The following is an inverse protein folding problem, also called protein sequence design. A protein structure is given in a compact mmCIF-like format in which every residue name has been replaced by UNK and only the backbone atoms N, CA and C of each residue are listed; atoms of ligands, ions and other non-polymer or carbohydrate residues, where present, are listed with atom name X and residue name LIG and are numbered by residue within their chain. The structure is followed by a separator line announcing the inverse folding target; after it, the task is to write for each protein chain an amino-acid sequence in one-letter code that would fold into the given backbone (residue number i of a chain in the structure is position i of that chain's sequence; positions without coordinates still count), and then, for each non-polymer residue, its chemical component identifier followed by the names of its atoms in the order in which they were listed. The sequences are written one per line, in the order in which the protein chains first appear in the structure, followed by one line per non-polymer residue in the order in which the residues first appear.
data_IF_421654920604
#
_entry.id   IF_421654920604
#
_cell.length_a   1.000
_cell.length_b   1.000
_cell.length_c   1.000
_cell.angle_alpha   90.00
_cell.angle_beta   90.00
_cell.angle_gamma   90.00
#
_symmetry.space_group_name_H-M   'P 1'
#
loop_
_entity.id
_entity.type
_entity.pdbx_description
1 polymer ?
#
# COMPACT_ATOMS: atom_id res chain seq x y z
N UNK A 1 -22.59 -14.51 2.73
CA UNK A 1 -22.49 -15.24 3.75
C UNK A 1 -22.65 -16.51 3.88
N UNK A 2 -23.43 -17.00 2.36
CA UNK A 2 -24.23 -18.49 2.06
C UNK A 2 -22.39 -19.34 1.68
N UNK A 3 -21.19 -18.57 1.56
CA UNK A 3 -20.09 -19.45 1.28
C UNK A 3 -19.18 -19.60 2.25
N UNK A 4 -19.40 -19.25 3.51
CA UNK A 4 -19.00 -19.69 4.81
C UNK A 4 -18.97 -21.01 5.17
N UNK A 5 -20.09 -22.17 5.16
CA UNK A 5 -19.94 -23.11 5.18
C UNK A 5 -19.03 -24.16 4.27
N UNK A 6 -18.86 -23.55 3.27
CA UNK A 6 -17.88 -24.31 2.65
C UNK A 6 -16.56 -24.39 2.96
N UNK A 7 -15.93 -23.43 3.83
CA UNK A 7 -14.76 -23.37 4.89
C UNK A 7 -15.01 -23.69 5.99
N UNK A 8 -15.83 -24.45 6.42
CA UNK A 8 -15.65 -24.97 7.91
C UNK A 8 -14.70 -26.31 8.54
N UNK A 9 -14.01 -26.17 7.55
CA UNK A 9 -13.08 -27.18 7.65
C UNK A 9 -11.50 -26.21 8.16
N UNK A 10 -11.84 -24.92 7.71
CA UNK A 10 -11.29 -23.39 9.03
C UNK A 10 -11.16 -23.97 10.36
N UNK A 11 -9.94 -23.80 11.10
CA UNK A 11 -10.73 -23.56 12.69
C UNK A 11 -10.92 -22.35 12.61
N UNK A 12 -10.27 -21.03 12.08
CA UNK A 12 -10.53 -19.75 12.54
C UNK A 12 -11.77 -19.30 12.04
N UNK A 13 -12.50 -18.17 12.67
CA UNK A 13 -13.82 -18.25 12.00
C UNK A 13 -13.84 -17.17 11.14
N UNK A 14 -12.46 -15.94 11.84
CA UNK A 14 -12.25 -15.31 10.42
C UNK A 14 -11.44 -15.36 9.37
N UNK A 15 -10.29 -16.52 9.16
CA UNK A 15 -10.17 -17.18 7.98
C UNK A 15 -11.20 -17.73 7.38
N UNK A 16 -12.25 -18.61 8.19
CA UNK A 16 -13.75 -18.62 6.91
C UNK A 16 -14.52 -17.46 6.35
N UNK A 17 -14.09 -16.33 7.12
CA UNK A 17 -14.88 -15.42 6.49
C UNK A 17 -14.07 -14.53 5.22
N UNK A 18 -12.73 -14.42 5.29
CA UNK A 18 -11.79 -14.18 4.23
C UNK A 18 -11.95 -15.22 3.30
N UNK A 19 -12.13 -16.31 2.99
CA UNK A 19 -12.15 -17.39 2.29
C UNK A 19 -13.40 -17.09 1.66
N UNK A 20 -14.47 -17.53 2.03
CA UNK A 20 -15.62 -17.18 2.06
C UNK A 20 -15.54 -15.78 1.06
N UNK A 21 -15.30 -14.42 1.35
CA UNK A 21 -14.88 -13.94 0.30
C UNK A 21 -14.28 -13.57 -0.33
N UNK A 22 -12.83 -14.60 -0.45
CA UNK A 22 -12.24 -14.74 -1.26
C UNK A 22 -12.85 -15.39 -2.89
N UNK A 23 -13.73 -16.63 -2.48
CA UNK A 23 -14.57 -17.38 -3.07
C UNK A 23 -15.43 -16.59 -3.75
N UNK A 24 -15.94 -15.19 -3.52
CA UNK A 24 -17.23 -14.83 -3.66
C UNK A 24 -16.74 -13.58 -4.87
N UNK A 25 -15.38 -13.57 -4.20
CA UNK A 25 -15.04 -12.51 -5.93
C UNK A 25 -14.82 -12.99 -7.10
N UNK A 26 -14.18 -14.82 -6.60
CA UNK A 26 -13.70 -15.10 -8.16
C UNK A 26 -14.77 -15.92 -9.15
N UNK A 27 -16.21 -16.34 -8.04
CA UNK A 27 -17.62 -16.62 -8.62
C UNK A 27 -18.07 -15.04 -9.31
N UNK A 28 -18.05 -14.01 -8.93
CA UNK A 28 -18.00 -12.80 -9.60
C UNK A 28 -17.25 -12.77 -11.25
N UNK A 29 -16.00 -12.83 -10.97
CA UNK A 29 -14.97 -12.84 -12.15
C UNK A 29 -15.12 -14.19 -12.83
N UNK A 30 -15.97 -15.20 -12.66
CA UNK A 30 -16.32 -16.09 -13.39
C UNK A 30 -17.83 -15.15 -14.49
N UNK A 31 -18.37 -15.00 -13.65
CA UNK A 31 -19.99 -14.55 -14.08
C UNK A 31 -19.58 -13.37 -15.09
N UNK A 32 -18.46 -12.21 -15.00
CA UNK A 32 -18.19 -10.99 -15.87
C UNK A 32 -17.70 -12.30 -17.14
N UNK A 33 -16.61 -13.16 -17.02
CA UNK A 33 -15.71 -13.81 -17.97
C UNK A 33 -17.32 -14.28 -19.43
N UNK A 34 -17.90 -15.38 -18.58
CA UNK A 34 -19.34 -16.04 -18.73
C UNK A 34 -19.83 -15.26 -19.93
N UNK A 35 -20.12 -13.59 -18.86
CA UNK A 35 -20.88 -12.88 -19.95
C UNK A 35 -20.16 -12.61 -20.97
N UNK A 36 -18.64 -11.69 -21.43
CA UNK A 36 -18.13 -11.72 -22.32
C UNK A 36 -17.67 -13.15 -23.38
N UNK A 37 -18.11 -13.94 -22.75
CA UNK A 37 -17.99 -15.83 -23.77
C UNK A 37 -19.18 -15.36 -24.25
N UNK A 38 -20.62 -15.36 -23.40
CA UNK A 38 -22.02 -15.29 -23.96
C UNK A 38 -22.51 -14.21 -25.38
N UNK A 39 -21.19 -13.13 -24.98
CA UNK A 39 -21.63 -12.31 -26.15
C UNK A 39 -20.51 -12.47 -27.45
N UNK A 40 -20.01 -13.80 -27.36
CA UNK A 40 -18.65 -13.94 -28.42
C UNK A 40 -17.43 -12.97 -28.51
N UNK A 41 -17.24 -12.04 -27.18
CA UNK A 41 -16.38 -11.26 -27.63
C UNK A 41 -15.04 -11.58 -26.89
N UNK A 42 -14.52 -12.77 -26.32
CA UNK A 42 -13.09 -13.42 -26.00
C UNK A 42 -12.57 -12.72 -26.25
N UNK A 43 -12.37 -12.79 -27.75
CA UNK A 43 -11.48 -12.39 -28.54
C UNK A 43 -10.84 -11.19 -29.15
N UNK A 44 -11.92 -10.23 -28.56
CA UNK A 44 -11.60 -9.00 -28.69
C UNK A 44 -11.37 -8.24 -27.41
N UNK A 45 -11.36 -9.36 -26.27
CA UNK A 45 -11.28 -8.66 -24.92
C UNK A 45 -10.02 -8.65 -24.10
N UNK A 46 -9.29 -8.06 -23.76
CA UNK A 46 -8.11 -7.77 -22.72
C UNK A 46 -8.60 -8.16 -21.15
N UNK A 47 -8.08 -8.77 -20.66
CA UNK A 47 -8.81 -9.22 -19.08
C UNK A 47 -7.27 -8.91 -18.49
N UNK A 48 -7.77 -7.94 -17.42
CA UNK A 48 -6.26 -7.34 -16.60
C UNK A 48 -6.75 -7.50 -15.04
N UNK A 49 -6.80 -8.41 -14.22
CA UNK A 49 -6.73 -8.63 -12.97
C UNK A 49 -5.37 -8.62 -12.28
N UNK A 50 -5.71 -7.62 -11.00
CA UNK A 50 -4.99 -7.71 -9.78
C UNK A 50 -5.49 -6.71 -8.81
N UNK A 51 -4.51 -7.12 -7.35
CA UNK A 51 -4.43 -6.40 -6.34
C UNK A 51 -4.39 -5.17 -6.21
N UNK A 52 -4.98 -4.34 -5.36
CA UNK A 52 -4.57 -3.02 -5.71
C UNK A 52 -3.58 -2.64 -4.64
N UNK A 53 -3.23 -3.32 -3.54
CA UNK A 53 -2.43 -3.60 -3.03
C UNK A 53 -1.81 -4.80 -1.96
N UNK A 54 -0.67 -4.77 -1.46
CA UNK A 54 -0.27 -6.43 -0.33
C UNK A 54 -1.84 -5.81 1.12
N UNK A 55 -2.13 -7.72 1.68
CA UNK A 55 -2.76 -7.66 2.84
C UNK A 55 -2.20 -6.74 3.53
N UNK A 56 -3.43 -6.87 4.49
CA UNK A 56 -3.25 -6.15 6.30
C UNK A 56 -2.69 -7.19 6.61
N UNK A 57 -1.67 -7.73 7.04
CA UNK A 57 -0.82 -8.71 7.57
C UNK A 57 -0.38 -8.33 8.83
N UNK A 58 0.36 -7.24 8.98
CA UNK A 58 0.74 -6.89 10.42
C UNK A 58 0.03 -5.27 10.73
N UNK A 59 -0.08 -5.31 11.27
CA UNK A 59 -1.03 -3.42 11.91
C UNK A 59 0.37 -3.29 13.01
N UNK A 60 0.43 -1.93 12.64
CA UNK A 60 1.17 -1.18 13.29
C UNK A 60 1.04 -1.72 14.78
N UNK A 61 1.59 -1.66 15.93
CA UNK A 61 1.18 -2.15 17.23
C UNK A 61 0.21 -0.97 18.11
N UNK A 62 0.67 0.46 17.37
CA UNK A 62 -0.19 2.15 17.59
C UNK A 62 -1.77 1.49 16.84
N UNK A 63 -1.46 1.07 15.95
CA UNK A 63 -2.83 1.14 15.02
C UNK A 63 -4.07 0.27 15.60
N UNK A 64 -3.28 -0.90 16.43
CA UNK A 64 -3.94 -1.70 17.28
C UNK A 64 -4.26 -1.53 18.62
N UNK A 65 -3.84 -0.70 18.96
CA UNK A 65 -4.32 -0.03 20.07
C UNK A 65 -5.67 1.45 19.94
N UNK A 66 -5.32 2.19 19.19
CA UNK A 66 -6.27 2.95 19.05
C UNK A 66 -7.60 2.42 18.48
N UNK A 67 -7.41 0.96 17.60
CA UNK A 67 -8.56 0.69 16.38
C UNK A 67 -8.67 -1.09 16.96
N UNK A 68 -8.61 -1.29 18.06
CA UNK A 68 -8.42 -2.99 18.44
C UNK A 68 -9.03 -3.47 17.40
N UNK A 69 -10.36 -3.11 17.10
CA UNK A 69 -11.64 -4.09 16.47
C UNK A 69 -12.16 -3.23 15.00
N UNK A 70 -10.96 -2.70 14.31
CA UNK A 70 -11.00 -1.77 13.30
C UNK A 70 -11.01 -2.96 11.71
N UNK A 71 -9.93 -4.02 12.37
CA UNK A 71 -9.20 -4.77 11.10
C UNK A 71 -8.89 -6.17 11.91
N UNK A 72 -9.27 -7.06 11.33
CA UNK A 72 -9.22 -8.44 11.21
C UNK A 72 -8.23 -8.63 10.23
N UNK A 73 -7.01 -8.74 10.78
CA UNK A 73 -5.65 -8.90 9.53
C UNK A 73 -5.56 -10.39 9.01
N UNK A 74 -5.70 -10.66 7.47
CA UNK A 74 -6.00 -11.62 7.09
C UNK A 74 -4.90 -11.71 5.55
N UNK A 75 -4.84 -12.56 5.20
CA UNK A 75 -4.21 -12.93 3.92
C UNK A 75 -1.98 -13.22 4.05
N UNK A 76 -1.04 -13.40 3.64
CA UNK A 76 -0.52 -13.64 3.18
C UNK A 76 0.46 -12.89 2.30
N UNK A 77 1.86 -12.31 2.79
CA UNK A 77 2.77 -11.78 1.95
C UNK A 77 3.83 -13.08 1.17
N UNK A 78 3.27 -13.94 1.18
CA UNK A 78 4.33 -15.39 1.14
C UNK A 78 5.70 -14.89 1.88
N UNK A 79 5.85 -14.51 3.00
CA UNK A 79 7.06 -14.29 3.36
C UNK A 79 7.87 -13.22 2.91
N UNK A 80 7.24 -12.33 2.03
CA UNK A 80 7.58 -10.80 1.82
C UNK A 80 8.08 -9.65 2.60
N UNK A 81 8.79 -8.85 2.77
CA UNK A 81 8.57 -7.68 3.86
C UNK A 81 7.02 -6.79 3.89
N UNK A 82 7.12 -6.57 4.51
CA UNK A 82 5.98 -5.01 4.62
C UNK A 82 4.41 -5.63 4.30
N UNK A 83 3.11 -4.97 4.76
CA UNK A 83 2.07 -5.10 4.26
C UNK A 83 1.76 -3.93 4.16
N UNK A 84 -0.09 -3.96 3.66
CA UNK A 84 -0.43 -2.90 2.71
C UNK A 84 0.01 -1.86 3.63
N UNK A 85 0.36 -0.56 3.23
CA UNK A 85 0.60 0.89 3.00
C UNK A 85 1.88 1.05 3.61
N UNK A 86 2.71 -0.48 3.31
CA UNK A 86 4.13 0.02 3.01
C UNK A 86 4.43 0.17 1.60
N UNK A 87 5.93 0.81 0.98
CA UNK A 87 7.05 0.62 0.16
C UNK A 87 7.59 -0.72 0.41
N UNK A 88 7.58 -1.74 1.08
CA UNK A 88 8.32 -2.85 0.81
C UNK A 88 7.51 -4.04 0.07
N UNK A 89 8.47 -4.78 -0.38
CA UNK A 89 7.50 -6.27 -1.63
C UNK A 89 6.69 -6.50 -1.07
N UNK A 90 6.03 -6.90 0.32
CA UNK A 90 4.82 -7.46 0.67
C UNK A 90 3.76 -6.32 0.61
N UNK A 91 4.03 -4.97 0.64
CA UNK A 91 2.93 -3.54 0.55
C UNK A 91 2.31 -3.40 -0.81
N UNK A 92 3.46 -3.67 -2.14
CA UNK A 92 3.30 -3.36 -3.42
C UNK A 92 3.66 -4.02 -4.12
N UNK A 93 4.24 -5.74 -3.83
CA UNK A 93 4.17 -7.18 -4.95
C UNK A 93 2.99 -7.56 -4.77
N UNK A 94 2.30 -7.37 -5.89
CA UNK A 94 0.44 -7.78 -5.88
C UNK A 94 0.38 -9.30 -6.82
N UNK A 95 -0.16 -10.49 -6.63
CA UNK A 95 -0.90 -11.31 -7.50
C UNK A 95 -1.42 -10.65 -9.10
N UNK A 96 -1.25 -10.67 -10.27
CA UNK A 96 -1.70 -10.04 -11.33
C UNK A 96 -1.43 -11.23 -12.77
N UNK A 97 -2.99 -10.93 -13.15
CA UNK A 97 -2.94 -11.61 -14.06
C UNK A 97 -3.45 -10.98 -15.76
N UNK A 98 -2.55 -10.96 -16.56
CA UNK A 98 -3.40 -10.62 -18.12
C UNK A 98 -3.67 -11.89 -18.78
N UNK A 99 -4.84 -11.70 -19.64
CA UNK A 99 -5.47 -12.65 -19.70
C UNK A 99 -5.87 -11.98 -21.51
N UNK A 100 -5.65 -13.20 -22.49
CA UNK A 100 -6.58 -12.53 -24.15
C UNK A 100 -6.50 -13.74 -25.01
N UNK A 101 -8.04 -14.35 -24.86
CA UNK A 101 -7.97 -15.32 -25.87
C UNK A 101 -7.01 -15.43 -27.01
N UNK A 102 -6.29 -16.68 -27.53
CA UNK A 102 -5.78 -16.40 -28.64
C UNK A 102 -4.53 -15.85 -28.86
N UNK A 103 -3.95 -14.24 -28.14
CA UNK A 103 -3.28 -13.69 -27.92
C UNK A 103 -1.93 -14.21 -27.12
N UNK A 104 -2.57 -14.57 -25.81
CA UNK A 104 -1.60 -14.49 -24.63
C UNK A 104 -1.69 -15.72 -24.32
N UNK A 105 -0.40 -16.60 -24.45
CA UNK A 105 0.06 -17.49 -24.31
C UNK A 105 -0.28 -17.78 -22.25
N UNK A 106 -0.67 -19.03 -21.95
CA UNK A 106 -0.85 -19.46 -20.97
C UNK A 106 0.34 -19.91 -20.25
N UNK A 107 1.39 -18.68 -19.46
CA UNK A 107 2.71 -18.78 -18.78
C UNK A 107 2.62 -18.02 -17.60
N UNK A 108 3.31 -18.11 -16.74
CA UNK A 108 4.24 -17.51 -15.53
C UNK A 108 5.33 -16.27 -16.46
N UNK A 109 5.32 -15.32 -15.75
CA UNK A 109 6.19 -14.14 -16.38
C UNK A 109 6.66 -13.26 -15.24
N UNK A 110 8.21 -12.98 -15.27
CA UNK A 110 9.02 -12.49 -14.14
C UNK A 110 9.38 -11.23 -14.45
N UNK A 111 8.56 -10.88 -15.70
CA UNK A 111 8.09 -9.40 -16.11
C UNK A 111 8.06 -8.54 -14.73
N UNK A 112 9.05 -7.15 -14.48
CA UNK A 112 8.37 -6.31 -13.46
C UNK A 112 7.27 -5.82 -14.38
N UNK A 113 6.47 -5.79 -13.49
CA UNK A 113 4.88 -4.80 -14.66
C UNK A 113 4.38 -3.80 -13.32
N UNK A 114 4.67 -2.50 -13.20
CA UNK A 114 4.15 -1.24 -12.49
C UNK A 114 2.33 -1.38 -13.30
N UNK A 115 1.89 -0.67 -12.09
CA UNK A 115 0.16 -0.18 -12.43
C UNK A 115 0.49 1.04 -13.21
N UNK A 116 1.84 2.09 -13.61
CA UNK A 116 1.71 3.05 -14.78
C UNK A 116 2.08 2.11 -16.07
N UNK A 117 2.42 1.15 -15.52
CA UNK A 117 3.00 0.29 -17.09
C UNK A 117 1.13 -0.04 -17.75
N UNK A 118 0.55 -0.02 -16.96
CA UNK A 118 -0.62 -0.85 -17.27
C UNK A 118 -1.22 0.29 -19.04
N UNK A 119 -1.74 1.86 -18.48
CA UNK A 119 -1.98 2.27 -19.35
C UNK A 119 -1.11 2.22 -21.10
N UNK A 120 -0.03 2.89 -21.12
CA UNK A 120 0.99 2.57 -22.45
C UNK A 120 0.96 1.18 -22.78
N UNK A 121 1.36 0.12 -21.92
CA UNK A 121 0.79 -1.62 -22.77
C UNK A 121 -0.24 -1.75 -23.10
N UNK A 122 -1.85 -1.53 -22.48
CA UNK A 122 -2.51 -1.57 -23.28
C UNK A 122 -3.28 -0.55 -24.06
N UNK A 123 -2.61 0.61 -24.57
CA UNK A 123 -2.63 0.90 -25.90
C UNK A 123 -1.64 0.64 -26.80
N UNK A 124 -0.75 0.01 -26.86
CA UNK A 124 -0.26 -0.55 -27.72
C UNK A 124 -0.50 -1.98 -28.44
N UNK A 125 -1.35 -2.70 -26.95
CA UNK A 125 -2.01 -4.15 -26.80
C UNK A 125 -3.37 -3.63 -27.75
N UNK A 126 -4.02 -2.56 -27.92
CA UNK A 126 -5.10 -2.23 -28.61
C UNK A 126 -4.97 -1.31 -30.27
N UNK A 127 -3.63 -1.10 -30.44
CA UNK A 127 -3.26 -0.27 -31.44
C UNK A 127 -3.46 0.75 -31.79
N UNK A 128 -3.85 1.44 -30.31
CA UNK A 128 -4.08 3.28 -30.37
C UNK A 128 -2.77 3.62 -29.90
N UNK A 129 -2.77 4.53 -31.48
CA UNK A 129 -1.22 5.49 -31.18
C UNK A 129 -1.89 7.06 -30.37
N UNK A 130 -0.99 7.30 -29.42
CA UNK A 130 -1.36 8.39 -29.04
C UNK A 130 -0.21 9.49 -29.08
N UNK A 131 -0.25 10.87 -29.33
CA UNK A 131 0.63 11.73 -29.42
C UNK A 131 1.37 12.12 -27.93
N UNK A 132 1.15 11.38 -26.67
CA UNK A 132 1.34 11.95 -25.89
C UNK A 132 2.52 10.64 -24.99
N UNK A 133 3.04 9.76 -25.74
CA UNK A 133 3.34 8.47 -25.38
C UNK A 133 4.09 8.78 -24.30
N UNK A 134 5.58 10.04 -24.66
CA UNK A 134 6.22 10.96 -23.83
C UNK A 134 5.98 11.14 -22.15
N UNK A 135 4.76 11.62 -22.03
CA UNK A 135 4.17 11.76 -20.67
C UNK A 135 3.54 10.80 -19.92
N UNK A 136 4.13 9.33 -20.43
CA UNK A 136 3.45 8.22 -18.95
C UNK A 136 4.66 8.05 -18.50
N UNK A 137 4.38 8.19 -17.01
CA UNK A 137 5.35 7.68 -16.07
C UNK A 137 5.86 6.29 -15.86
N UNK A 138 4.80 5.51 -16.99
CA UNK A 138 5.00 3.53 -17.42
C UNK A 138 5.87 3.60 -18.63
N UNK A 139 6.47 2.47 -18.75
CA UNK A 139 6.72 1.94 -20.09
C UNK A 139 5.57 1.07 -20.61
N UNK A 140 6.07 0.86 -22.02
CA UNK A 140 5.19 -0.31 -22.47
C UNK A 140 5.87 -1.55 -22.50
N UNK A 141 4.93 -2.37 -21.85
CA UNK A 141 5.69 -4.07 -21.56
C UNK A 141 4.49 -4.93 -22.67
N UNK A 142 4.21 -4.50 -23.29
CA UNK A 142 3.02 -5.67 -24.43
C UNK A 142 4.17 -6.21 -24.86
N UNK A 143 4.85 -6.03 -25.99
CA UNK A 143 5.86 -6.92 -26.45
C UNK A 143 6.63 -7.95 -25.40
N UNK A 144 7.14 -7.56 -24.42
CA UNK A 144 7.64 -8.24 -23.28
C UNK A 144 6.59 -9.45 -22.48
N UNK A 145 5.49 -8.52 -22.32
CA UNK A 145 4.49 -10.06 -22.33
C UNK A 145 4.61 -11.01 -22.96
N UNK A 146 4.25 -10.87 -24.49
CA UNK A 146 4.14 -11.69 -25.53
C UNK A 146 5.34 -12.80 -25.54
N UNK A 147 6.19 -12.48 -25.70
CA UNK A 147 8.05 -12.56 -26.17
C UNK A 147 8.19 -13.45 -25.08
N UNK A 148 8.20 -13.04 -23.98
CA UNK A 148 8.80 -13.41 -22.41
C UNK A 148 9.87 -12.67 -22.04
N UNK A 149 10.70 -11.93 -22.77
CA UNK A 149 11.59 -11.28 -22.59
C UNK A 149 11.33 -10.08 -21.15
N UNK A 150 12.53 -10.37 -20.29
CA UNK A 150 12.67 -9.88 -19.29
C UNK A 150 13.62 -8.58 -19.61
N UNK A 151 12.81 -7.12 -19.02
CA UNK A 151 13.29 -5.77 -18.96
C UNK A 151 12.64 -5.62 -17.78
N UNK A 152 14.44 -4.98 -17.08
CA UNK A 152 14.01 -4.57 -15.77
C UNK A 152 13.21 -3.06 -15.94
N UNK A 153 13.30 -2.62 -14.48
CA UNK A 153 12.23 -1.28 -14.75
C UNK A 153 13.71 -0.26 -14.89
N UNK A 154 13.03 0.84 -15.02
CA UNK A 154 14.28 2.38 -15.00
C UNK A 154 12.73 3.70 -14.28
N UNK A 155 13.79 3.89 -13.51
CA UNK A 155 13.32 4.40 -12.44
C UNK A 155 11.94 4.58 -12.41
N UNK A 156 11.55 3.17 -12.03
CA UNK A 156 9.91 3.04 -11.51
C UNK A 156 9.53 3.38 -9.77
N UNK A 157 9.01 4.52 -9.40
CA UNK A 157 8.61 5.44 -8.31
C UNK A 157 7.68 4.83 -7.45
N UNK A 158 7.55 4.08 -6.68
CA UNK A 158 6.21 4.40 -5.85
C UNK A 158 6.19 5.30 -4.19
N UNK A 159 5.56 5.49 -3.75
CA UNK A 159 4.72 6.28 -2.56
C UNK A 159 4.17 5.59 -1.52
N UNK A 160 4.26 5.43 -0.26
CA UNK A 160 2.89 4.66 0.61
C UNK A 160 3.05 6.00 1.75
N UNK A 161 2.16 6.29 2.38
CA UNK A 161 1.97 7.16 3.65
C UNK A 161 0.78 7.33 4.27
N UNK A 162 1.00 6.58 5.33
CA UNK A 162 -0.38 6.76 6.14
C UNK A 162 0.58 6.82 7.61
N UNK A 163 0.67 6.60 7.97
CA UNK A 163 1.94 6.72 9.50
C UNK A 163 3.23 7.47 9.60
N UNK A 164 3.72 6.61 8.55
CA UNK A 164 5.40 7.10 7.64
C UNK A 164 4.95 7.86 6.32
N UNK A 165 6.00 8.43 5.73
CA UNK A 165 6.46 8.89 4.66
C UNK A 165 7.16 7.39 4.11
N UNK A 166 6.90 6.53 3.20
CA UNK A 166 7.59 5.47 2.55
C UNK A 166 7.89 5.81 1.28
N UNK A 167 8.90 5.31 0.54
CA UNK A 167 9.14 5.60 -0.68
C UNK A 167 9.90 4.29 -1.30
N UNK A 168 10.23 4.23 -2.26
CA UNK A 168 10.82 2.66 -2.97
C UNK A 168 10.90 3.31 -4.62
N UNK A 169 12.72 3.26 -4.93
CA UNK A 169 12.79 3.60 -6.08
C UNK A 169 13.03 2.56 -6.65
N UNK A 170 12.48 1.89 -7.88
CA UNK A 170 13.17 0.36 -8.39
C UNK A 170 13.92 1.00 -9.80
N UNK A 171 15.47 0.42 -10.15
CA UNK A 171 16.08 1.01 -11.35
C UNK A 171 17.14 -0.24 -11.68
N UNK A 172 16.81 -0.98 -12.55
CA UNK A 172 17.34 -2.26 -12.97
C UNK A 172 16.89 -3.30 -11.76
N UNK A 173 18.12 -4.22 -11.01
CA UNK A 173 17.32 -5.19 -9.91
C UNK A 173 17.91 -4.13 -8.98
N UNK A 174 17.86 -3.22 -8.56
CA UNK A 174 18.27 -2.58 -7.46
C UNK A 174 16.60 -1.84 -6.69
N UNK A 175 16.62 -1.92 -5.84
CA UNK A 175 15.43 -1.28 -4.89
C UNK A 175 16.36 -0.40 -3.52
N UNK A 176 15.76 1.24 -4.07
CA UNK A 176 15.93 1.81 -3.02
C UNK A 176 14.92 1.94 -2.20
N UNK A 177 14.45 1.58 -0.61
CA UNK A 177 13.23 1.99 0.16
C UNK A 177 14.24 3.15 0.94
N UNK A 178 13.37 3.81 1.26
CA UNK A 178 12.92 5.49 2.41
C UNK A 178 12.28 5.43 2.88
N UNK A 179 12.19 5.63 4.09
CA UNK A 179 11.47 5.60 5.59
C UNK A 179 11.51 6.66 6.30
N UNK A 180 10.45 7.96 6.36
CA UNK A 180 10.54 8.89 7.29
C UNK A 180 8.97 8.52 8.37
N UNK A 181 9.28 8.71 9.47
CA UNK A 181 8.15 9.04 10.50
C UNK A 181 7.68 10.66 9.70
N UNK A 182 5.97 10.17 9.91
CA UNK A 182 5.33 11.56 9.18
C UNK A 182 4.98 12.55 10.75
N UNK A 183 5.03 12.27 11.76
CA UNK A 183 5.21 13.12 12.94
C UNK A 183 6.49 13.68 13.63
N UNK A 184 7.26 13.06 13.21
CA UNK A 184 8.77 13.50 14.29
C UNK A 184 9.96 14.24 12.85
N UNK A 185 10.16 15.45 13.05
CA UNK A 185 11.28 15.90 12.05
C UNK A 185 12.54 15.46 11.75
N UNK A 186 12.60 14.11 11.59
CA UNK A 186 14.06 14.03 11.49
C UNK A 186 14.19 13.77 10.21
N UNK A 187 14.89 13.12 9.59
CA UNK A 187 16.16 12.87 7.97
C UNK A 187 15.52 11.22 7.53
N UNK A 188 15.34 11.40 6.11
CA UNK A 188 14.61 9.14 5.71
C UNK A 188 16.01 8.48 6.56
N UNK A 189 15.75 7.36 6.52
CA UNK A 189 16.27 6.88 6.93
C UNK A 189 16.05 5.80 5.33
N UNK A 190 17.13 4.95 4.73
CA UNK A 190 17.57 4.39 3.29
C UNK A 190 18.04 3.08 3.56
N UNK A 191 17.70 2.41 2.62
CA UNK A 191 18.05 0.47 2.54
C UNK A 191 17.99 0.05 0.91
N UNK A 192 19.11 -0.06 0.74
CA UNK A 192 19.45 -0.87 -0.91
C UNK A 192 19.40 -2.26 -1.00
N UNK A 193 18.80 -2.51 -1.73
CA UNK A 193 18.55 -4.27 -2.09
C UNK A 193 18.25 -4.60 -3.86
N UNK A 194 19.06 -6.04 -3.47
CA UNK A 194 19.32 -6.53 -4.80
C UNK A 194 17.90 -7.59 -4.69
N UNK A 195 16.39 -6.69 -5.32
CA UNK A 195 15.45 -7.38 -5.13
C UNK A 195 15.31 -8.65 -6.26
N UNK A 196 16.27 -8.35 -7.20
CA UNK A 196 16.12 -10.02 -8.00
C UNK A 196 16.68 -11.21 -6.74
N UNK A 197 17.90 -11.07 -6.55
CA UNK A 197 18.16 -12.28 -5.32
C UNK A 197 17.98 -11.87 -4.03
N UNK A 198 17.01 -11.11 -3.84
CA UNK A 198 17.00 -10.87 -2.26
C UNK A 198 15.20 -10.11 -2.45
N UNK A 199 14.15 -10.99 -2.76
CA UNK A 199 13.03 -10.34 -2.81
C UNK A 199 12.27 -10.50 -1.34
N UNK A 200 12.68 -10.30 -0.22
CA UNK A 200 12.67 -10.32 1.01
C UNK A 200 13.27 -9.83 1.42
N UNK A 201 13.91 -8.52 0.82
CA UNK A 201 14.82 -7.29 1.05
C UNK A 201 15.01 -7.52 2.84
N UNK A 202 15.79 -8.83 2.92
CA UNK A 202 16.54 -8.98 4.21
C UNK A 202 17.98 -8.46 4.02
N UNK A 203 18.86 -8.21 3.14
CA UNK A 203 20.47 -7.91 3.42
C UNK A 203 20.31 -6.19 2.61
N UNK A 204 20.57 -5.21 3.57
CA UNK A 204 20.51 -3.63 3.29
C UNK A 204 22.28 -3.68 2.76
N UNK A 205 21.90 -3.71 1.63
CA UNK A 205 23.89 -3.41 0.57
C UNK A 205 23.97 -1.90 0.46
N UNK A 206 23.33 -1.34 1.05
CA UNK A 206 24.20 0.36 0.90
C UNK A 206 25.43 0.49 1.32
N UNK A 207 25.76 -0.19 1.94
CA UNK A 207 27.30 0.45 2.09
C UNK A 207 28.14 -0.41 1.64
N UNK A 208 27.93 -2.15 1.17
CA UNK A 208 28.40 -2.55 -0.19
C UNK A 208 27.92 -1.94 -1.13
N UNK A 209 27.66 -1.19 -1.45
CA UNK A 209 26.91 -0.47 -3.26
C UNK A 209 27.28 0.74 -2.85
N UNK A 210 28.13 1.48 -2.28
CA UNK A 210 27.61 2.78 -2.13
C UNK A 210 27.58 3.89 -3.09
N UNK A 211 28.11 3.43 -4.35
CA UNK A 211 27.73 4.37 -5.73
C UNK A 211 26.37 4.04 -6.32
N UNK A 212 26.01 2.82 -6.30
CA UNK A 212 24.81 2.53 -6.55
C UNK A 212 23.55 2.78 -5.68
N UNK A 213 23.69 3.24 -4.59
CA UNK A 213 22.71 3.80 -3.33
C UNK A 213 23.16 4.99 -3.51
N UNK A 214 24.24 5.96 -3.95
CA UNK A 214 24.41 7.42 -3.87
C UNK A 214 23.66 7.90 -5.34
N UNK A 215 23.46 7.41 -6.41
CA UNK A 215 23.10 7.34 -7.48
C UNK A 215 21.63 7.05 -7.43
N UNK A 216 20.74 6.32 -6.82
CA UNK A 216 19.66 6.13 -6.49
C UNK A 216 18.64 7.20 -5.58
N UNK A 217 19.68 7.36 -4.53
CA UNK A 217 19.19 8.32 -3.54
C UNK A 217 19.34 9.79 -4.01
N UNK A 218 19.98 10.06 -5.22
CA UNK A 218 19.88 11.39 -5.96
C UNK A 218 18.78 11.48 -6.83
N UNK A 219 18.12 10.17 -7.50
CA UNK A 219 17.01 10.01 -8.49
C UNK A 219 15.86 9.96 -7.43
N UNK A 220 15.52 9.37 -6.28
CA UNK A 220 14.80 9.26 -5.03
C UNK A 220 14.64 10.79 -4.64
N UNK A 221 15.15 11.34 -4.17
CA UNK A 221 14.97 12.99 -3.90
C UNK A 221 14.76 14.08 -4.65
N UNK A 222 15.01 13.52 -6.12
CA UNK A 222 14.71 14.45 -7.80
C UNK A 222 13.06 14.02 -7.40
N UNK A 223 12.79 12.91 -7.30
CA UNK A 223 11.21 12.92 -7.29
C UNK A 223 10.65 13.58 -5.78
N UNK A 224 11.11 13.10 -5.04
CA UNK A 224 10.61 13.79 -3.59
C UNK A 224 10.04 15.20 -3.60
N UNK A 225 10.68 15.74 -4.34
CA UNK A 225 11.34 17.52 -4.53
C UNK A 225 9.88 17.53 -5.41
N UNK A 226 9.87 17.19 -6.79
CA UNK A 226 8.80 17.60 -7.28
C UNK A 226 7.32 16.93 -7.10
N UNK A 227 7.06 15.85 -5.76
CA UNK A 227 6.15 15.67 -5.42
C UNK A 227 5.13 16.69 -5.16
N UNK A 228 4.25 17.13 -6.05
CA UNK A 228 3.12 18.16 -6.03
C UNK A 228 2.69 17.52 -4.35
N UNK A 229 2.21 18.56 -3.48
CA UNK A 229 1.96 17.90 -2.04
C UNK A 229 0.20 18.46 -2.37
N UNK A 230 -0.34 17.30 -3.32
CA UNK A 230 -1.70 17.02 -3.46
C UNK A 230 -1.96 15.91 -3.01
N UNK A 231 -1.20 14.99 -2.26
CA UNK A 231 -1.56 13.63 -1.30
C UNK A 231 -1.65 14.33 -0.10
N UNK A 232 -2.98 14.73 0.07
CA UNK A 232 -3.05 15.22 2.03
C UNK A 232 -3.16 13.50 2.45
N UNK A 233 -1.93 13.54 3.59
CA UNK A 233 -2.65 12.30 4.08
C UNK A 233 -4.18 12.79 5.57
N UNK A 234 -4.73 11.64 5.23
CA UNK A 234 -6.32 12.14 5.88
C UNK A 234 -5.80 12.32 6.46
N UNK A 235 -4.92 12.01 7.72
CA UNK A 235 -4.67 11.86 8.99
C UNK A 235 -3.58 13.28 8.91
N UNK A 236 -2.95 14.01 8.28
CA UNK A 236 -2.01 15.04 7.82
C UNK A 236 -3.14 16.55 7.84
N UNK A 237 -4.39 16.41 7.04
CA UNK A 237 -5.35 17.03 6.58
C UNK A 237 -6.11 17.44 7.77
N UNK A 238 -6.40 16.47 8.65
CA UNK A 238 -6.97 16.36 10.01
C UNK A 238 -6.14 17.28 11.01
N UNK A 239 -4.97 16.95 11.10
CA UNK A 239 -4.38 17.32 12.11
C UNK A 239 -3.91 19.11 12.23
N UNK A 240 -3.64 19.19 10.78
CA UNK A 240 -2.86 20.64 10.32
C UNK A 240 -3.62 21.61 9.55
N UNK A 241 -5.24 21.43 9.41
CA UNK A 241 -6.30 22.02 8.55
C UNK A 241 -5.60 22.99 7.74
N UNK A 242 -6.25 21.96 5.99
CA UNK A 242 -5.51 22.23 5.05
C UNK A 242 -6.13 24.34 4.36
N UNK A 243 -5.19 25.09 4.86
CA UNK A 243 -5.69 26.33 4.18
C UNK A 243 -5.45 26.02 2.78
N UNK A 244 -4.81 25.42 1.97
CA UNK A 244 -4.37 25.38 0.48
C UNK A 244 -6.15 25.47 0.14
N UNK A 245 -6.18 26.83 -0.77
CA UNK A 245 -7.44 26.69 -1.95
C UNK A 245 -6.75 26.17 -3.20
N UNK A 246 -7.09 24.55 -3.19
CA UNK A 246 -6.77 23.87 -4.70
C UNK A 246 -6.63 22.68 -4.08
N UNK A 247 -7.77 22.05 -3.25
CA UNK A 247 -7.70 21.11 -3.30
C UNK A 247 -8.67 20.18 -4.33
N UNK A 248 -7.90 19.36 -5.20
CA UNK A 248 -8.52 18.52 -6.38
C UNK A 248 -9.95 18.13 -5.38
N UNK A 249 -10.85 18.38 -5.78
CA UNK A 249 -11.95 17.76 -5.61
C UNK A 249 -11.69 16.28 -5.78
N UNK A 250 -11.81 15.47 -4.96
CA UNK A 250 -11.94 13.43 -4.98
C UNK A 250 -13.19 13.83 -5.04
N UNK A 251 -13.92 14.05 -5.74
CA UNK A 251 -15.46 13.41 -6.29
C UNK A 251 -14.89 11.99 -6.55
N UNK A 252 -15.28 11.11 -5.77
CA UNK A 252 -15.38 9.53 -6.17
C UNK A 252 -16.66 9.43 -7.20
N UNK A 253 -16.18 9.23 -9.33
CA UNK A 253 -17.46 9.19 -9.86
C UNK A 253 -18.42 7.89 -9.85
N UNK A 254 -18.34 7.18 -8.44
CA UNK A 254 -18.99 6.72 -7.69
C UNK A 254 -19.80 6.85 -6.68
N UNK A 255 -19.54 7.62 -6.13
CA UNK A 255 -20.91 8.63 -5.02
C UNK A 255 -21.70 9.75 -5.54
N UNK A 256 -22.76 9.45 -6.40
CA UNK A 256 -24.11 10.17 -6.29
C UNK A 256 -23.80 11.47 -5.68
N UNK A 257 -24.00 12.42 -6.25
CA UNK A 257 -23.58 14.02 -5.79
C UNK A 257 -24.07 15.04 -4.93
N UNK A 258 -24.54 13.75 -3.70
CA UNK A 258 -25.27 14.68 -2.43
C UNK A 258 -24.78 14.49 -1.31
N UNK A 259 -23.52 13.93 -1.18
CA UNK A 259 -22.78 14.39 0.18
C UNK A 259 -22.01 15.72 -0.06
N UNK A 260 -23.23 16.91 0.73
CA UNK A 260 -22.18 18.14 1.37
C UNK A 260 -21.22 17.47 2.05
N UNK A 261 -19.78 17.71 1.60
CA UNK A 261 -19.11 17.94 2.95
C UNK A 261 -19.03 18.95 3.57
N UNK A 262 -19.89 18.31 5.06
CA UNK A 262 -20.01 19.27 6.29
C UNK A 262 -18.57 19.90 6.70
N UNK A 263 -18.43 21.22 6.64
CA UNK A 263 -17.04 21.82 6.61
C UNK A 263 -16.56 21.45 7.26
N UNK A 264 -15.23 21.41 7.57
CA UNK A 264 -13.50 20.34 8.27
C UNK A 264 -13.93 20.90 9.40
N UNK A 265 -13.48 19.98 10.88
CA UNK A 265 -14.11 20.34 12.08
C UNK A 265 -13.46 21.20 11.89
N UNK A 266 -13.49 22.62 12.96
CA UNK A 266 -12.32 23.54 13.30
C UNK A 266 -11.60 23.20 14.09
N UNK A 267 -10.23 23.74 13.92
CA UNK A 267 -8.96 23.21 14.74
C UNK A 267 -9.21 22.84 16.28
N UNK A 268 -9.91 23.49 16.82
CA UNK A 268 -10.49 23.24 17.80
C UNK A 268 -10.77 21.70 17.92
N UNK A 269 -12.41 21.27 17.11
CA UNK A 269 -12.65 20.34 17.59
C UNK A 269 -11.58 19.24 16.98
N UNK A 270 -10.73 19.10 15.95
CA UNK A 270 -9.16 18.51 15.53
C UNK A 270 -8.85 18.22 17.04
N UNK A 271 -8.06 18.83 17.64
CA UNK A 271 -7.28 19.20 19.08
C UNK A 271 -8.19 18.11 19.90
N UNK A 272 -9.42 18.47 20.21
CA UNK A 272 -10.00 17.54 20.79
C UNK A 272 -10.24 16.25 20.93
N UNK A 273 -10.31 16.10 19.48
CA UNK A 273 -10.27 14.31 18.65
C UNK A 273 -8.62 13.89 19.07
N UNK A 274 -8.06 14.59 18.67
CA UNK A 274 -6.65 13.88 19.00
C UNK A 274 -6.39 13.21 20.42
N UNK A 275 -6.94 14.68 21.19
CA UNK A 275 -6.48 14.61 22.54
C UNK A 275 -7.03 13.43 22.99
N UNK A 276 -8.24 13.18 22.78
CA UNK A 276 -9.68 12.08 23.30
C UNK A 276 -8.82 10.91 22.68
N UNK A 277 -7.94 10.73 21.46
CA UNK A 277 -7.41 9.29 20.81
C UNK A 277 -5.94 8.96 21.61
N UNK A 278 -4.90 10.42 21.98
CA UNK A 278 -4.17 10.19 23.02
C UNK A 278 -4.33 9.78 24.18
N UNK A 279 -5.53 10.06 24.54
CA UNK A 279 -6.69 9.81 26.08
C UNK A 279 -6.26 8.02 26.18
N UNK A 280 -7.11 7.74 25.03
CA UNK A 280 -7.82 6.63 24.61
C UNK A 280 -6.48 5.70 24.75
N UNK A 281 -5.37 6.14 23.50
CA UNK A 281 -4.03 5.38 23.63
C UNK A 281 -3.12 5.35 24.92
N UNK A 282 -3.36 6.15 25.69
CA UNK A 282 -2.77 6.05 27.10
C UNK A 282 -3.49 6.35 28.33
N UNK A 283 -4.27 5.82 28.08
CA UNK A 283 -5.48 5.53 28.99
C UNK A 283 -4.73 4.15 30.21
N UNK A 284 -4.38 3.08 29.37
CA UNK A 284 -3.68 2.24 30.72
C UNK A 284 -2.52 2.46 30.82
N UNK A 285 -1.80 2.73 30.23
CA UNK A 285 -0.37 3.70 30.64
C UNK A 285 -0.39 4.61 31.86
N UNK A 286 -1.00 5.46 31.27
CA UNK A 286 -1.74 6.37 32.56
C UNK A 286 -1.55 5.91 33.99
N UNK A 287 -2.77 5.09 33.48
CA UNK A 287 -3.01 4.21 34.85
C UNK A 287 -1.84 3.47 35.60
N UNK A 288 -0.92 2.88 35.11
CA UNK A 288 -0.14 1.94 35.32
C UNK A 288 0.56 2.96 35.67
N UNK A 289 0.93 3.83 35.25
CA UNK A 289 2.31 5.15 36.02
C UNK A 289 1.40 5.31 37.22
N UNK A 290 0.57 5.75 36.94
CA UNK A 290 0.32 6.32 38.49
C UNK A 290 -0.08 5.25 39.78
N UNK A 291 -0.61 3.99 39.28
CA UNK A 291 -0.43 2.98 40.29
C UNK A 291 0.87 2.88 40.50
N UNK A 292 1.95 3.24 39.82
CA UNK A 292 3.42 2.78 39.59
C UNK A 292 3.84 4.17 41.39
N UNK A 293 3.64 5.10 40.71
CA UNK A 293 4.09 6.32 41.67
C UNK A 293 2.99 5.63 42.68
N UNK A 294 2.06 5.75 43.11
CA UNK A 294 1.62 4.93 44.51
C UNK A 294 1.93 4.25 45.12
N UNK A 295 2.74 3.27 44.54
CA UNK A 295 3.26 1.71 44.85
C UNK A 295 4.55 2.67 45.36
N UNK A 296 5.58 3.30 44.53
CA UNK A 296 6.49 3.65 45.12
C UNK A 296 6.43 5.27 46.64
N UNK A 297 5.72 5.61 46.32
CA UNK A 297 5.18 6.50 47.32
C UNK A 297 5.22 5.61 48.39
N UNK A 298 4.19 4.33 48.89
CA UNK A 298 3.73 3.44 49.69
C UNK A 298 4.85 2.47 50.24
N UNK A 299 6.21 2.55 49.06
CA UNK A 299 6.87 1.94 49.82
C UNK A 299 8.03 2.95 51.01
N UNK A 300 8.08 3.68 50.01
CA UNK A 300 8.94 5.00 50.39
C UNK A 300 8.26 5.84 51.97
N UNK A 301 7.09 6.01 52.24
CA UNK A 301 6.34 5.69 53.31
C UNK A 301 6.86 4.68 54.32
N UNK A 302 6.50 3.62 53.82
CA UNK A 302 7.00 2.26 54.90
C UNK A 302 8.59 2.18 55.17
N UNK A 303 9.32 2.60 54.15
CA UNK A 303 10.88 3.02 54.68
C UNK A 303 10.65 3.77 55.56
N UNK A 304 10.38 5.03 55.95
CA UNK A 304 10.50 5.72 56.84
C UNK A 304 9.97 5.77 57.79
N UNK A 305 9.35 4.89 58.36
CA UNK A 305 8.39 4.40 59.60
C UNK A 305 9.42 2.93 60.16
N UNK A 306 10.77 2.30 59.70
CA UNK A 306 11.48 1.73 60.12
C UNK A 306 12.62 2.88 60.51
#
# INVERSE_FOLDING_TARGET
LQNIEKFSYLEDKSDRVYAANVNALDNEIGRIIKAIETEGLLEETIILFFSDNGPVFDIDPIVKVIAPNLIDARGSTAGLRGSKSSALEGGIRVPAVIWWKGIIENKKSEQFFFVQDVLPTLLTAADIKTSNSDKFDGEDKWSNLLTGKIVPPKNAFIGARIISDERALFNDQWKLYSVKPTLIPVSPSYQLFNIIEDPFEKNNLAEEEPEIFKTMKKTITSYTERDVVGYINPAHAYLHGDDRQGGVELGSPWMDGNYELNSPPSAISSFFIFLWIVIQAFKYQLIITFFFFILVFYAFKKLRQK
#
